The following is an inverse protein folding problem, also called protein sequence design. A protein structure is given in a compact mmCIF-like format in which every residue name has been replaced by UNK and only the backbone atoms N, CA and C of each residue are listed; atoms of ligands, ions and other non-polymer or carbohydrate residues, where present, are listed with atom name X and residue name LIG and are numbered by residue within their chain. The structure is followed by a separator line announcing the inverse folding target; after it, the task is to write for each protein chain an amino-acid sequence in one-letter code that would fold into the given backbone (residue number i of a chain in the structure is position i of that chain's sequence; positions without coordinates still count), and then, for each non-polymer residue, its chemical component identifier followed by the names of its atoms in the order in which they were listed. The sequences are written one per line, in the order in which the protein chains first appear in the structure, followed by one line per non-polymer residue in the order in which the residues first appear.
data_IF_063343901118
#
_entry.id   IF_063343901118
#
_cell.length_a   1.000
_cell.length_b   1.000
_cell.length_c   1.000
_cell.angle_alpha   90.00
_cell.angle_beta   90.00
_cell.angle_gamma   90.00
#
_symmetry.space_group_name_H-M   'P 1'
#
loop_
_entity.id
_entity.type
_entity.pdbx_description
1 polymer ?
#
# COMPACT_ATOMS: atom_id res chain seq x y z
N UNK A 1 12.13 14.20 -4.03
CA UNK A 1 12.01 12.65 -4.80
C UNK A 1 10.79 11.86 -3.65
N UNK A 2 10.92 12.10 -2.74
CA UNK A 2 10.13 11.42 -1.87
C UNK A 2 8.59 12.02 -1.36
N UNK A 3 8.37 12.89 -2.01
CA UNK A 3 6.49 13.61 -2.03
C UNK A 3 5.95 13.02 -3.19
N UNK A 4 6.19 12.51 -4.09
CA UNK A 4 5.54 12.18 -5.13
C UNK A 4 4.76 10.83 -4.72
N UNK A 5 6.28 9.39 -4.14
CA UNK A 5 6.21 8.50 -3.57
C UNK A 5 5.17 8.49 -2.30
N UNK A 6 5.29 9.38 -1.45
CA UNK A 6 3.83 9.06 0.00
C UNK A 6 2.86 9.65 -0.62
N UNK A 7 2.59 10.65 -1.63
CA UNK A 7 1.22 10.63 -2.59
C UNK A 7 0.78 9.67 -3.67
N UNK A 8 1.58 9.04 -3.84
CA UNK A 8 1.39 7.53 -4.78
C UNK A 8 1.22 6.00 -3.80
N UNK A 9 2.08 6.13 -2.13
CA UNK A 9 1.32 5.56 -1.42
C UNK A 9 -0.31 5.32 -1.09
N UNK A 10 0.00 7.11 -0.56
CA UNK A 10 -1.60 7.29 -0.13
C UNK A 10 -2.66 7.06 -1.22
N UNK A 11 -2.68 7.21 -2.42
CA UNK A 11 -3.80 7.01 -3.34
C UNK A 11 -4.07 5.83 -3.39
N UNK A 12 -2.53 4.78 -4.09
CA UNK A 12 -3.10 3.42 -4.07
C UNK A 12 -3.99 2.60 -2.85
N UNK A 13 -3.28 3.14 -1.54
CA UNK A 13 -3.91 2.60 -0.92
C UNK A 13 -5.54 2.90 -0.41
N UNK A 14 -5.72 4.80 -0.51
CA UNK A 14 -7.08 4.20 -0.21
C UNK A 14 -7.76 3.82 -1.58
N UNK A 15 -7.27 3.82 -2.95
CA UNK A 15 -8.20 2.99 -3.81
C UNK A 15 -8.32 1.34 -3.42
N UNK A 16 -7.15 0.74 -2.77
CA UNK A 16 -7.56 -0.43 -2.62
C UNK A 16 -8.19 -0.60 -1.54
N UNK A 17 -8.45 0.14 -0.66
CA UNK A 17 -9.51 0.00 0.44
C UNK A 17 -11.03 0.67 0.08
N UNK A 18 -11.46 1.60 -1.34
CA UNK A 18 -12.73 1.86 -1.36
C UNK A 18 -12.91 0.53 -2.17
N UNK A 19 -12.21 0.25 -2.76
CA UNK A 19 -12.21 -1.36 -3.47
C UNK A 19 -12.80 -2.37 -2.89
N UNK A 20 -12.41 -2.80 -1.86
CA UNK A 20 -12.21 -3.92 -1.26
C UNK A 20 -12.89 -4.29 0.19
N UNK A 21 -12.63 -2.83 1.22
CA UNK A 21 -12.97 -2.35 2.42
C UNK A 21 -14.03 -2.12 3.19
N UNK A 22 -15.40 -2.25 1.96
CA UNK A 22 -16.47 -2.10 2.61
C UNK A 22 -17.21 -3.54 2.44
N UNK A 23 -16.80 -4.14 1.49
CA UNK A 23 -17.23 -6.10 0.93
C UNK A 23 -16.38 -6.71 1.52
N UNK A 24 -15.38 -6.60 1.59
CA UNK A 24 -14.16 -8.01 1.52
C UNK A 24 -13.36 -7.39 3.37
N UNK A 25 -13.14 -8.68 3.94
CA UNK A 25 -12.07 -8.47 4.83
C UNK A 25 -10.70 -8.26 4.47
N UNK A 26 -9.79 -7.02 4.68
CA UNK A 26 -8.58 -6.81 3.99
C UNK A 26 -7.72 -7.66 5.65
N UNK A 27 -7.00 -8.56 5.10
CA UNK A 27 -5.76 -8.83 6.12
C UNK A 27 -4.60 -8.10 6.46
N UNK A 28 -3.99 -7.96 7.00
CA UNK A 28 -2.61 -7.01 7.25
C UNK A 28 -1.22 -8.08 7.31
N UNK A 29 -0.36 -7.78 7.38
CA UNK A 29 1.00 -8.45 7.22
C UNK A 29 2.18 -7.39 7.42
N UNK A 30 3.00 -7.87 8.34
CA UNK A 30 4.13 -7.15 8.54
C UNK A 30 5.23 -8.17 8.87
N UNK A 31 6.51 -7.51 8.66
CA UNK A 31 7.77 -8.59 8.93
C UNK A 31 7.94 -9.55 10.02
N UNK A 32 8.04 -11.10 9.77
CA UNK A 32 7.78 -11.73 11.06
C UNK A 32 6.30 -11.96 11.86
N UNK A 33 5.64 -11.51 10.70
CA UNK A 33 3.95 -11.75 11.32
C UNK A 33 3.80 -12.86 10.19
N UNK A 34 2.82 -13.52 10.36
CA UNK A 34 1.73 -14.50 9.40
C UNK A 34 0.60 -13.82 8.54
N UNK A 35 -0.06 -13.95 7.83
CA UNK A 35 -0.79 -12.93 7.46
C UNK A 35 -2.19 -12.62 7.93
N UNK A 36 -2.22 -14.38 8.58
CA UNK A 36 -3.65 -14.06 9.63
C UNK A 36 -3.50 -13.64 11.14
N UNK A 37 -2.59 -13.21 11.12
CA UNK A 37 -2.09 -13.39 12.79
C UNK A 37 -2.79 -11.84 13.01
N UNK A 38 -3.78 -11.17 12.20
CA UNK A 38 -4.10 -9.65 12.10
C UNK A 38 -5.79 -9.85 11.64
N UNK A 39 -6.51 -10.93 12.18
CA UNK A 39 -7.85 -11.02 11.29
C UNK A 39 -8.84 -9.87 12.17
N UNK A 40 -8.85 -8.31 11.87
CA UNK A 40 -9.74 -7.30 12.00
C UNK A 40 -10.53 -7.13 10.79
N UNK A 41 -11.58 -6.89 11.04
CA UNK A 41 -12.03 -5.66 10.07
C UNK A 41 -11.64 -3.79 10.47
N UNK A 42 -10.39 -4.26 9.32
CA UNK A 42 -9.96 -2.73 8.95
C UNK A 42 -10.58 -1.50 8.29
N UNK A 43 -11.13 -0.82 8.77
CA UNK A 43 -11.54 0.36 8.14
C UNK A 43 -10.90 1.53 8.11
N UNK A 44 -10.18 2.17 6.52
CA UNK A 44 -9.54 2.96 6.32
C UNK A 44 -10.23 4.01 6.97
N UNK A 45 -9.93 4.52 8.20
CA UNK A 45 -10.81 5.90 8.76
C UNK A 45 -9.97 7.11 8.05
N UNK A 46 -8.73 7.69 7.96
CA UNK A 46 -7.86 8.41 7.24
C UNK A 46 -6.25 7.97 7.00
N UNK A 47 -6.20 8.88 5.96
CA UNK A 47 -4.53 8.53 5.46
C UNK A 47 -4.10 10.21 4.59
N UNK A 48 -2.88 10.44 6.01
CA UNK A 48 -2.55 11.41 6.07
C UNK A 48 -1.20 11.35 5.14
N UNK A 49 -0.22 12.51 4.60
CA UNK A 49 1.09 12.50 4.42
C UNK A 49 1.58 13.82 5.44
N UNK A 50 2.41 13.66 6.14
CA UNK A 50 3.60 14.41 7.04
C UNK A 50 4.64 14.78 6.03
N UNK A 51 5.01 15.55 6.48
CA UNK A 51 6.50 16.43 5.58
C UNK A 51 6.96 15.94 4.75
N UNK A 52 5.53 15.56 3.49
CA UNK A 52 6.25 14.95 2.08
C UNK A 52 7.28 13.67 2.22
N UNK A 53 7.16 13.24 3.45
CA UNK A 53 8.20 11.58 3.47
C UNK A 53 7.89 10.88 4.10
N UNK A 54 6.25 10.89 5.26
CA UNK A 54 5.94 10.01 6.36
C UNK A 54 4.39 9.96 5.49
N UNK A 55 3.85 8.84 4.93
CA UNK A 55 2.68 8.28 4.92
C UNK A 55 1.90 7.73 6.39
N UNK A 56 0.90 8.12 6.85
CA UNK A 56 0.26 7.49 8.78
C UNK A 56 -0.89 7.34 8.08
N UNK A 57 -1.65 6.27 8.56
CA UNK A 57 -2.99 5.96 8.46
C UNK A 57 -3.21 5.08 9.52
N UNK A 58 -4.61 5.65 9.51
CA UNK A 58 -5.96 5.11 10.83
C UNK A 58 -6.66 4.14 10.04
N UNK A 59 -6.54 2.92 10.81
CA UNK A 59 -7.36 1.45 10.12
C UNK A 59 -8.34 1.10 11.10
N UNK A 60 -8.69 2.09 12.17
CA UNK A 60 -10.10 1.88 12.97
C UNK A 60 -9.84 1.25 14.20
N UNK A 61 -10.24 1.29 14.73
CA UNK A 61 -10.28 0.43 15.98
C UNK A 61 -9.28 0.53 17.15
N UNK A 62 -8.99 1.53 16.37
CA UNK A 62 -7.30 1.90 17.62
C UNK A 62 -6.46 0.82 16.41
N UNK A 63 -6.49 1.06 15.84
CA UNK A 63 -4.99 0.42 15.22
C UNK A 63 -4.63 1.64 13.58
N UNK A 64 -3.70 1.50 13.97
CA UNK A 64 -3.14 2.59 12.28
C UNK A 64 -1.17 2.26 12.11
N UNK A 65 -0.79 3.11 11.32
CA UNK A 65 0.67 2.48 10.95
C UNK A 65 1.43 3.96 10.22
N UNK A 66 2.22 4.19 10.36
CA UNK A 66 3.75 5.29 10.12
C UNK A 66 4.19 4.25 9.15
N UNK A 67 4.89 5.26 8.41
CA UNK A 67 5.77 4.41 7.28
C UNK A 67 6.62 5.70 6.40
N UNK A 68 7.81 5.74 6.19
CA UNK A 68 8.46 6.50 5.25
C UNK A 68 8.51 5.61 3.82
N UNK A 69 7.90 6.09 2.88
CA UNK A 69 7.42 4.96 1.77
C UNK A 69 9.06 5.05 1.34
N UNK A 70 9.58 3.73 0.71
CA UNK A 70 10.59 3.52 -0.20
C UNK A 70 9.77 2.65 -1.98
N UNK A 71 9.20 2.02 -2.00
CA UNK A 71 8.26 1.20 -2.60
C UNK A 71 6.83 1.50 -2.35
N UNK A 72 6.01 0.85 -3.33
CA UNK A 72 4.73 0.95 -3.54
C UNK A 72 4.28 -0.06 -4.38
N UNK A 73 3.88 -1.83 -4.12
CA UNK A 73 4.13 -2.38 -5.09
C UNK A 73 2.37 -2.74 -4.72
N UNK A 74 1.36 -2.73 -5.94
CA UNK A 74 0.17 -3.95 -5.75
C UNK A 74 0.80 -4.76 -6.91
N UNK A 75 0.08 -6.28 -6.52
CA UNK A 75 0.11 -7.67 -7.23
C UNK A 75 -0.22 -7.06 -8.74
N UNK A 76 -0.15 -8.60 -9.55
CA UNK A 76 -0.74 -8.29 -10.74
C UNK A 76 -2.24 -8.94 -11.07
N UNK A 77 -2.36 -9.43 -9.74
CA UNK A 77 -3.54 -10.34 -9.45
C UNK A 77 -4.28 -9.17 -8.46
N UNK A 78 -4.16 -7.81 -8.59
CA UNK A 78 -4.79 -6.61 -7.75
C UNK A 78 -5.17 -7.79 -5.95
N UNK A 79 -4.64 -8.46 -5.73
CA UNK A 79 -5.43 -8.61 -4.38
C UNK A 79 -4.46 -8.33 -3.16
N UNK A 80 -3.47 -7.80 -3.21
CA UNK A 80 -2.35 -7.32 -2.60
C UNK A 80 -1.59 -6.37 -2.67
N UNK A 81 -1.96 -5.25 -1.94
CA UNK A 81 -0.79 -3.93 -1.80
C UNK A 81 0.35 -4.07 -0.97
N UNK A 82 1.55 -3.82 -0.90
CA UNK A 82 2.29 -3.52 -0.07
C UNK A 82 3.11 -2.33 -0.39
N UNK A 83 3.61 -2.05 1.06
CA UNK A 83 4.09 -0.40 0.82
C UNK A 83 5.46 -1.23 1.52
N UNK A 84 6.74 -0.43 0.75
CA UNK A 84 7.85 -0.72 1.73
C UNK A 84 8.57 0.08 2.66
N UNK A 85 9.23 0.30 3.30
CA UNK A 85 9.66 1.36 3.82
C UNK A 85 11.09 1.61 5.22
N UNK A 86 11.44 2.92 4.88
CA UNK A 86 11.49 2.83 6.81
C UNK A 86 10.78 3.43 7.71
N UNK A 87 11.30 2.99 8.79
CA UNK A 87 10.81 3.87 10.22
C UNK A 87 9.09 3.53 9.89
N UNK A 88 8.89 1.97 9.89
CA UNK A 88 7.66 1.70 10.28
C UNK A 88 7.44 1.25 11.59
N UNK A 89 6.18 2.28 11.86
CA UNK A 89 5.36 1.86 13.45
C UNK A 89 4.21 1.36 13.05
N UNK A 90 3.58 0.29 13.68
CA UNK A 90 2.38 -0.34 13.90
C UNK A 90 1.92 -0.59 15.08
N UNK A 91 0.36 0.57 15.45
CA UNK A 91 -0.04 0.77 16.61
C UNK A 91 -1.36 -0.27 16.76
N UNK A 92 -1.78 -0.56 17.57
CA UNK A 92 -3.12 -1.16 18.17
C UNK A 92 -3.35 -0.65 19.82
N UNK A 93 -4.10 -0.56 20.30
CA UNK A 93 -4.69 -0.28 21.32
C UNK A 93 -3.99 -0.44 22.88
N UNK A 94 -3.35 -1.77 22.43
CA UNK A 94 -2.42 -3.34 23.50
C UNK A 94 -1.21 -2.70 22.82
N UNK A 95 -0.60 -2.62 21.48
CA UNK A 95 0.33 -2.82 21.08
C UNK A 95 0.99 -1.75 20.32
N UNK A 96 2.37 -1.70 20.46
CA UNK A 96 3.44 -1.08 19.73
C UNK A 96 4.12 -1.63 18.52
N UNK A 97 4.33 -1.92 17.54
CA UNK A 97 5.90 -2.05 16.96
C UNK A 97 6.67 -1.09 16.27
N UNK A 98 7.82 -1.48 16.11
CA UNK A 98 8.88 -0.79 15.42
C UNK A 98 9.63 -1.39 14.21
N UNK A 99 9.76 -1.20 13.36
CA UNK A 99 10.30 -1.81 11.78
C UNK A 99 11.53 -0.64 11.07
N UNK A 100 12.95 -0.58 11.98
CA UNK A 100 14.27 0.20 10.97
C UNK A 100 13.95 0.23 9.93
N UNK A 101 13.78 -0.93 9.01
CA UNK A 101 13.32 -1.53 7.76
C UNK A 101 12.34 -2.38 7.84
N UNK A 102 10.64 -2.09 7.24
CA UNK A 102 9.82 -3.02 6.79
C UNK A 102 8.93 -2.82 5.79
N UNK A 103 7.78 -3.33 5.95
CA UNK A 103 7.09 -3.22 4.98
C UNK A 103 5.21 -3.73 5.93
N UNK A 104 4.29 -3.57 5.62
CA UNK A 104 3.09 -3.82 5.56
C UNK A 104 2.30 -4.14 4.17
N UNK A 105 1.95 -4.42 3.96
CA UNK A 105 1.05 -5.88 3.01
C UNK A 105 -0.41 -5.41 3.85
N UNK A 106 -1.23 -5.22 2.79
CA UNK A 106 -2.86 -5.42 2.66
C UNK A 106 -3.11 -6.67 1.42
N UNK A 107 -3.96 -7.25 1.78
CA UNK A 107 -4.11 -8.37 1.04
C UNK A 107 -6.22 -8.76 0.82
N UNK A 108 -6.70 -9.26 -0.10
CA UNK A 108 -8.11 -9.89 0.50
C UNK A 108 -8.18 -11.46 -0.17
N UNK A 109 -9.04 -12.01 0.34
CA UNK A 109 -9.14 -13.50 0.09
C UNK A 109 -9.51 -13.88 -1.46
N UNK A 110 -9.46 -14.78 -1.94
CA UNK A 110 -9.40 -14.76 -3.18
C UNK A 110 -10.34 -15.57 -3.95
N UNK A 111 -11.01 -16.68 -2.87
CA UNK A 111 -11.77 -17.82 -3.16
C UNK A 111 -13.15 -17.25 -3.05
N UNK A 112 -13.13 -15.97 -2.62
CA UNK A 112 -14.92 -15.33 -2.46
C UNK A 112 -15.46 -15.21 -4.20
N UNK A 113 -16.86 -15.09 -4.17
CA UNK A 113 -17.54 -14.61 -5.38
C UNK A 113 -17.20 -13.41 -5.63
N UNK A 114 -17.47 -12.62 -4.33
CA UNK A 114 -17.47 -10.93 -4.28
C UNK A 114 -16.40 -10.38 -4.62
N UNK A 115 -15.06 -11.08 -3.85
CA UNK A 115 -13.90 -10.35 -4.42
C UNK A 115 -13.45 -10.61 -5.67
N UNK A 116 -14.04 -11.54 -6.18
CA UNK A 116 -13.50 -11.70 -7.65
C UNK A 116 -14.27 -10.54 -8.44
N UNK A 117 -15.47 -10.62 -8.45
CA UNK A 117 -16.54 -9.04 -9.04
C UNK A 117 -15.66 -7.89 -8.58
N UNK A 118 -15.07 -7.52 -7.52
CA UNK A 118 -14.73 -6.52 -7.50
C UNK A 118 -13.37 -6.41 -7.85
N UNK A 119 -12.66 -6.87 -8.12
CA UNK A 119 -11.78 -7.13 -9.07
C UNK A 119 -11.66 -6.75 -10.66
N UNK A 120 -12.75 -7.50 -10.95
CA UNK A 120 -13.29 -7.71 -12.45
C UNK A 120 -13.82 -6.02 -12.87
N UNK A 121 -14.75 -5.33 -11.79
CA UNK A 121 -15.55 -4.00 -12.23
C UNK A 121 -14.68 -2.64 -11.23
N UNK A 122 -13.94 -2.99 -10.47
CA UNK A 122 -14.04 -1.98 -9.70
C UNK A 122 -12.01 -1.63 -10.00
N UNK A 123 -11.18 -3.20 -10.28
CA UNK A 123 -10.38 -3.52 -10.70
C UNK A 123 -9.49 -2.80 -11.95
N UNK A 124 -10.11 -1.97 -12.34
CA UNK A 124 -9.71 -1.37 -14.00
C UNK A 124 -9.38 -0.15 -13.64
N UNK A 125 -10.47 0.93 -12.09
CA UNK A 125 -9.02 2.28 -11.38
C UNK A 125 -8.03 1.64 -10.75
N UNK A 126 -8.02 0.44 -9.96
CA UNK A 126 -6.41 0.19 -9.55
C UNK A 126 -5.14 -0.32 -10.91
N UNK A 127 -5.73 -0.92 -11.87
CA UNK A 127 -4.64 -0.95 -12.61
C UNK A 127 -4.34 -0.20 -13.73
N UNK A 128 -5.49 0.86 -13.55
CA UNK A 128 -5.13 2.34 -14.37
C UNK A 128 -3.87 2.83 -14.22
N UNK A 129 -4.22 2.93 -12.61
CA UNK A 129 -3.39 3.97 -12.09
C UNK A 129 -1.74 3.29 -12.22
N UNK A 130 -1.52 2.03 -11.96
CA UNK A 130 -0.44 1.29 -11.57
C UNK A 130 0.06 1.33 -12.80
N UNK A 131 -0.50 1.10 -14.18
CA UNK A 131 -0.28 1.17 -15.52
C UNK A 131 0.71 2.55 -15.65
N UNK A 132 -0.02 3.48 -15.35
CA UNK A 132 0.41 4.97 -15.58
C UNK A 132 1.45 4.96 -14.86
N UNK A 133 1.56 5.25 -13.78
CA UNK A 133 2.90 5.24 -13.07
C UNK A 133 4.33 3.75 -13.20
N UNK A 134 3.85 2.64 -14.07
CA UNK A 134 5.24 1.70 -14.33
C UNK A 134 5.77 2.85 -15.82
N UNK A 135 4.94 3.45 -16.68
CA UNK A 135 4.94 3.91 -17.50
C UNK A 135 6.08 5.15 -17.53
N UNK A 136 5.64 5.70 -16.37
CA UNK A 136 6.40 7.14 -15.87
C UNK A 136 7.91 6.86 -15.31
N UNK A 137 7.46 5.76 -14.42
CA UNK A 137 8.78 5.34 -13.35
C UNK A 137 9.61 4.45 -14.31
N UNK A 138 9.51 3.47 -15.16
CA UNK A 138 10.27 3.44 -16.83
C UNK A 138 11.21 4.43 -17.40
N UNK A 139 10.31 5.22 -17.56
CA UNK A 139 11.11 6.71 -18.88
C UNK A 139 11.32 7.35 -18.13
N UNK A 140 11.27 7.55 -16.78
CA UNK A 140 12.74 8.32 -15.60
C UNK A 140 13.79 7.67 -15.66
N UNK A 141 13.89 5.97 -15.30
CA UNK A 141 14.97 5.34 -14.98
C UNK A 141 15.53 5.36 -16.77
N UNK A 142 14.82 4.92 -17.88
CA UNK A 142 15.29 4.89 -18.59
C UNK A 142 16.24 6.20 -19.34
N UNK A 143 15.85 7.86 -19.05
CA UNK A 143 16.13 8.74 -19.44
C UNK A 143 17.37 9.07 -18.47
N UNK A 144 17.48 8.42 -16.97
CA UNK A 144 18.54 8.55 -16.16
C UNK A 144 20.00 7.57 -16.64
N UNK A 145 19.31 6.49 -17.33
CA UNK A 145 21.05 5.45 -17.93
C UNK A 145 21.10 5.92 -18.96
N UNK A 146 20.67 6.73 -19.40
CA UNK A 146 21.14 7.40 -21.20
C UNK A 146 21.74 8.60 -20.79
N UNK A 147 21.90 9.32 -19.77
CA UNK A 147 22.42 10.28 -19.46
C UNK A 147 24.00 10.17 -18.48
N UNK A 148 24.22 9.10 -18.30
CA UNK A 148 25.53 8.61 -17.66
C UNK A 148 26.42 8.02 -18.55
N UNK A 149 26.14 7.63 -19.90
CA UNK A 149 27.21 7.38 -20.91
C UNK A 149 27.67 8.74 -22.13
N UNK A 150 27.79 9.91 -21.35
CA UNK A 150 27.78 10.80 -21.71
C UNK A 150 29.47 11.61 -20.99
N UNK A 151 30.43 10.98 -20.43
CA UNK A 151 31.29 12.14 -20.23
C UNK A 151 32.65 10.95 -19.83
#
# INVERSE_FOLDING_TARGET
MNGDLCEDARSVLVDFFDTYGKSTVVYIAVPGSDARSLDSYYSLEGVEVRDSIELRADLGYGWGFSIQPSAVTLSDDLYSLTIEGSDLHLWATAMHRVYRWGWIRFSVARDTALTRKLRNFDGAALARFYGEERRKGRRARLLSLCEDDGR
#
